data_IF_154687036599
#
_entry.id   IF_154687036599
#
_cell.length_a   1.000
_cell.length_b   1.000
_cell.length_c   1.000
_cell.angle_alpha   90.00
_cell.angle_beta   90.00
_cell.angle_gamma   90.00
#
_symmetry.space_group_name_H-M   'P 1'
#
loop_
_entity.id
_entity.type
_entity.pdbx_description
1 polymer ?
#
# COMPACT_ATOMS: atom_id res chain seq x y z
N UNK A 1 4.59 -6.88 -8.14
CA UNK A 1 5.43 -6.49 -8.64
C UNK A 1 5.29 -5.95 -10.18
N UNK A 2 5.30 -6.72 -11.09
CA UNK A 2 4.95 -6.28 -12.74
C UNK A 2 4.31 -5.33 -12.81
N UNK A 3 2.94 -5.53 -12.38
CA UNK A 3 2.05 -4.57 -12.40
C UNK A 3 2.31 -3.06 -12.37
N UNK A 4 3.18 -3.33 -10.84
CA UNK A 4 3.08 -1.61 -10.35
C UNK A 4 4.72 -0.86 -10.66
N UNK A 5 5.56 -1.67 -10.32
CA UNK A 5 6.66 -1.60 -9.70
C UNK A 5 7.69 -0.82 -11.80
N UNK A 6 7.21 -0.86 -12.66
CA UNK A 6 7.49 -0.26 -13.46
C UNK A 6 7.09 1.40 -13.95
N UNK A 7 6.35 1.30 -12.94
CA UNK A 7 5.61 3.30 -13.09
C UNK A 7 6.32 3.42 -11.75
N UNK A 8 5.91 3.03 -10.71
CA UNK A 8 6.03 3.39 -9.19
C UNK A 8 7.04 3.19 -8.26
N UNK A 9 7.63 4.03 -7.43
CA UNK A 9 8.44 3.62 -6.58
C UNK A 9 8.10 2.75 -5.20
N UNK A 10 9.24 2.71 -3.96
CA UNK A 10 9.05 2.32 -3.06
C UNK A 10 10.50 2.95 -2.14
N UNK A 11 10.26 4.17 -2.60
CA UNK A 11 11.36 5.32 -2.26
C UNK A 11 11.88 5.29 -1.09
N UNK A 12 10.93 4.83 0.03
CA UNK A 12 11.47 5.25 1.19
C UNK A 12 11.81 3.91 2.09
N UNK A 13 11.65 2.50 1.15
CA UNK A 13 12.07 1.27 1.66
C UNK A 13 12.89 0.91 1.08
N UNK A 14 13.54 -0.11 2.09
CA UNK A 14 15.27 -0.39 1.37
C UNK A 14 14.71 -2.43 0.93
N UNK A 15 15.81 -2.47 0.22
CA UNK A 15 15.63 -4.18 -0.22
C UNK A 15 16.01 -5.03 0.93
N UNK A 16 16.88 -4.78 1.83
CA UNK A 16 17.31 -5.87 3.10
C UNK A 16 16.21 -6.01 3.82
N UNK A 17 15.75 -4.89 4.04
CA UNK A 17 14.35 -4.68 4.90
C UNK A 17 13.36 -5.54 4.56
N UNK A 18 12.62 -5.20 3.00
CA UNK A 18 11.61 -6.21 2.45
C UNK A 18 12.09 -7.89 2.92
N UNK A 19 13.33 -7.73 2.54
CA UNK A 19 13.81 -9.25 2.10
C UNK A 19 13.68 -9.97 3.60
N UNK A 20 14.37 -9.55 4.72
CA UNK A 20 14.45 -10.26 6.25
C UNK A 20 13.02 -10.12 6.44
N UNK A 21 11.91 -8.59 6.43
CA UNK A 21 10.29 -9.08 6.88
C UNK A 21 9.94 -10.29 5.97
N UNK A 22 10.09 -10.36 5.19
CA UNK A 22 9.62 -11.51 4.50
C UNK A 22 9.74 -12.82 4.23
N UNK A 23 11.13 -12.97 4.54
CA UNK A 23 11.69 -13.84 4.91
C UNK A 23 12.17 -14.63 3.01
N UNK A 24 12.23 -13.60 2.27
CA UNK A 24 12.67 -13.60 0.56
C UNK A 24 14.12 -14.71 0.91
N UNK A 25 14.30 -15.67 0.35
CA UNK A 25 15.86 -15.60 0.00
C UNK A 25 16.59 -14.81 -1.00
N UNK A 26 17.55 -14.58 -0.41
CA UNK A 26 19.05 -13.73 -1.23
C UNK A 26 18.58 -14.02 -2.48
N UNK A 27 18.84 -15.15 -3.20
CA UNK A 27 18.62 -15.94 -4.60
C UNK A 27 17.62 -15.14 -5.56
N UNK A 28 16.30 -14.86 -4.79
CA UNK A 28 14.71 -14.22 -5.40
C UNK A 28 15.33 -12.77 -5.46
N UNK A 29 16.21 -12.42 -4.40
CA UNK A 29 15.96 -10.84 -4.20
C UNK A 29 17.01 -10.14 -5.83
N UNK A 30 18.23 -10.96 -5.39
CA UNK A 30 18.92 -10.69 -5.87
C UNK A 30 18.87 -11.18 -8.21
N UNK A 31 18.22 -11.80 -8.33
CA UNK A 31 18.05 -12.78 -9.27
C UNK A 31 16.45 -11.83 -9.77
N UNK A 32 15.63 -11.81 -9.34
CA UNK A 32 14.33 -11.72 -9.58
C UNK A 32 13.86 -10.72 -9.16
N UNK A 33 13.79 -10.02 -8.48
CA UNK A 33 13.35 -8.70 -7.66
C UNK A 33 13.83 -7.24 -7.96
N UNK A 34 15.38 -7.47 -7.73
CA UNK A 34 16.30 -6.64 -8.44
C UNK A 34 16.78 -6.60 -9.69
N UNK A 35 16.20 -5.45 -10.98
CA UNK A 35 16.36 -5.64 -11.83
C UNK A 35 17.58 -4.88 -12.20
N UNK A 36 18.12 -3.92 -11.38
CA UNK A 36 19.35 -3.33 -11.92
C UNK A 36 20.50 -3.93 -11.42
N UNK A 37 21.62 -4.96 -12.27
CA UNK A 37 22.60 -5.29 -11.27
C UNK A 37 24.02 -4.24 -10.27
N UNK A 38 23.39 -3.10 -10.52
CA UNK A 38 24.08 -2.12 -9.94
C UNK A 38 23.44 -2.32 -8.43
N UNK A 39 22.30 -1.99 -7.77
CA UNK A 39 21.77 -2.01 -6.66
C UNK A 39 22.08 -2.78 -5.91
N UNK A 40 22.35 -2.52 -5.14
CA UNK A 40 22.40 -3.47 -3.83
C UNK A 40 21.28 -3.64 -2.66
N UNK A 41 21.40 -4.71 -2.19
CA UNK A 41 20.35 -5.18 -0.94
C UNK A 41 20.35 -3.61 0.17
N UNK A 42 20.88 -3.09 0.49
CA UNK A 42 21.28 -1.97 1.21
C UNK A 42 20.74 -0.87 0.55
N UNK A 43 20.39 -0.64 -0.77
CA UNK A 43 19.53 0.46 -1.25
C UNK A 43 18.16 0.67 -1.23
N UNK A 44 17.47 1.92 -1.44
CA UNK A 44 16.61 2.05 -1.39
C UNK A 44 16.06 1.67 -2.47
N UNK A 45 14.47 1.03 -2.69
CA UNK A 45 13.99 0.99 -3.65
C UNK A 45 13.25 2.20 -4.89
N UNK A 46 13.99 2.48 -5.76
CA UNK A 46 13.83 3.49 -6.61
C UNK A 46 13.79 2.34 -7.82
N UNK A 47 12.86 1.86 -8.17
CA UNK A 47 12.84 1.22 -9.29
C UNK A 47 11.40 2.11 -9.57
N UNK A 48 10.83 2.27 -11.12
CA UNK A 48 9.55 2.65 -11.67
C UNK A 48 10.67 4.12 -12.80
N UNK A 49 9.41 4.49 -12.78
CA UNK A 49 9.46 6.11 -13.63
C UNK A 49 10.49 7.17 -13.16
N UNK A 50 11.04 7.71 -14.07
CA UNK A 50 11.47 9.09 -13.27
C UNK A 50 11.03 9.79 -13.15
N UNK A 51 11.35 10.54 -11.53
CA UNK A 51 10.29 11.82 -11.11
C UNK A 51 10.03 12.85 -12.38
N UNK A 52 10.55 13.50 -13.09
CA UNK A 52 10.45 13.56 -14.47
C UNK A 52 9.70 13.19 -15.38
N UNK A 53 9.05 12.26 -15.47
CA UNK A 53 8.33 11.26 -16.56
C UNK A 53 7.21 12.16 -16.65
N UNK A 54 6.24 12.58 -17.52
CA UNK A 54 4.92 13.06 -18.14
C UNK A 54 3.74 12.44 -18.08
N UNK A 55 4.10 11.18 -17.64
CA UNK A 55 2.96 10.43 -17.29
C UNK A 55 2.78 10.42 -15.53
N UNK A 56 3.77 10.73 -14.57
CA UNK A 56 3.52 11.29 -13.43
C UNK A 56 2.90 10.06 -12.62
N UNK A 57 4.16 9.08 -12.45
CA UNK A 57 3.13 8.23 -11.05
C UNK A 57 4.12 8.54 -9.53
N UNK A 58 3.06 8.39 -8.97
CA UNK A 58 3.22 8.62 -7.60
C UNK A 58 3.87 7.76 -7.08
N UNK A 59 5.16 7.84 -6.07
CA UNK A 59 5.54 6.80 -4.81
C UNK A 59 4.86 6.09 -4.11
N UNK A 60 4.36 5.06 -4.40
CA UNK A 60 3.71 3.99 -2.98
C UNK A 60 4.03 4.14 -1.63
N UNK A 61 5.06 3.95 -1.48
CA UNK A 61 6.04 3.63 -0.02
C UNK A 61 4.76 3.98 1.04
N UNK A 62 3.93 5.56 1.31
CA UNK A 62 3.30 5.61 2.27
C UNK A 62 1.75 5.84 1.35
N UNK A 63 1.49 5.41 0.28
CA UNK A 63 -0.09 5.86 -0.15
C UNK A 63 -0.84 5.02 0.43
N UNK A 64 -0.96 3.75 1.17
CA UNK A 64 -2.04 3.26 2.16
C UNK A 64 -2.33 4.16 3.26
N UNK A 65 -0.87 4.95 4.02
CA UNK A 65 -1.37 6.17 5.17
C UNK A 65 -1.96 7.11 4.22
N UNK A 66 -1.95 7.85 3.46
CA UNK A 66 -2.65 8.95 2.86
C UNK A 66 -4.00 8.71 2.80
N UNK A 67 -4.46 7.42 1.87
CA UNK A 67 -5.55 7.10 1.44
C UNK A 67 -6.74 6.19 1.66
N UNK A 68 -5.47 5.14 3.01
CA UNK A 68 -6.47 4.99 3.20
C UNK A 68 -6.60 2.79 2.58
N UNK A 69 -6.88 1.84 3.05
CA UNK A 69 -6.62 0.61 1.95
C UNK A 69 -7.87 0.52 0.79
N UNK A 70 -9.13 0.50 1.74
CA UNK A 70 -10.35 0.59 0.88
C UNK A 70 -10.34 1.44 -0.37
N UNK A 71 -9.67 2.52 -0.07
CA UNK A 71 -9.39 3.74 -0.93
C UNK A 71 -8.65 3.26 -2.40
N UNK A 72 -7.64 2.43 -2.08
CA UNK A 72 -7.15 1.77 -2.91
C UNK A 72 -7.33 0.22 -3.69
N UNK A 73 -8.19 -0.09 -2.86
CA UNK A 73 -8.97 -1.31 -3.58
C UNK A 73 -9.76 -1.00 -4.79
N UNK A 74 -10.57 0.13 -4.14
CA UNK A 74 -11.69 0.68 -4.62
C UNK A 74 -10.99 1.11 -5.88
N UNK A 75 -10.25 1.84 -6.13
CA UNK A 75 -9.20 2.30 -7.04
C UNK A 75 -9.35 1.56 -8.17
N UNK A 76 -8.52 0.71 -7.74
CA UNK A 76 -7.61 -0.81 -8.47
C UNK A 76 -9.26 -1.65 -9.04
N UNK A 77 -10.10 -1.84 -8.06
CA UNK A 77 -11.59 -2.11 -8.57
C UNK A 77 -12.76 -1.30 -10.04
N UNK A 78 -12.62 -0.19 -9.61
CA UNK A 78 -13.29 0.85 -10.85
C UNK A 78 -13.19 1.47 -12.11
N UNK A 79 -12.33 1.17 -12.49
CA UNK A 79 -11.65 1.16 -13.65
C UNK A 79 -12.60 0.76 -14.13
N UNK A 80 -12.99 1.94 -15.93
CA UNK A 80 -14.23 1.63 -16.91
C UNK A 80 -13.15 2.47 -18.12
N UNK A 81 -13.66 1.57 -19.16
CA UNK A 81 -13.38 2.13 -20.73
C UNK A 81 -13.91 3.66 -20.98
N UNK A 82 -12.90 4.23 -21.02
CA UNK A 82 -13.48 6.07 -21.38
C UNK A 82 -12.74 6.30 -23.00
N UNK A 83 -13.08 6.35 -24.19
CA UNK A 83 -12.58 7.14 -25.17
C UNK A 83 -12.05 8.83 -25.43
N UNK A 84 -12.98 9.29 -23.98
CA UNK A 84 -12.41 10.56 -24.24
C UNK A 84 -10.94 10.91 -23.18
N UNK A 85 -10.17 9.51 -22.66
CA UNK A 85 -9.24 9.87 -21.58
C UNK A 85 -8.10 9.24 -22.74
N UNK A 86 -6.83 10.37 -22.66
CA UNK A 86 -5.34 9.57 -23.29
C UNK A 86 -5.50 8.56 -23.29
N UNK A 87 -5.57 7.34 -21.93
CA UNK A 87 -5.24 6.36 -22.14
C UNK A 87 -6.38 5.57 -22.36
N UNK A 88 -7.17 5.51 -22.81
CA UNK A 88 -8.52 4.82 -22.53
C UNK A 88 -9.42 4.80 -21.40
N UNK A 89 -8.99 4.62 -20.70
CA UNK A 89 -9.73 4.27 -19.29
C UNK A 89 -10.27 5.23 -18.34
N UNK A 90 -11.06 5.60 -17.69
CA UNK A 90 -11.27 6.28 -16.60
C UNK A 90 -11.28 5.61 -15.11
N UNK A 91 -11.80 6.56 -14.20
CA UNK A 91 -12.07 5.56 -13.15
C UNK A 91 -13.20 6.14 -11.96
N UNK A 92 -13.74 5.79 -11.60
CA UNK A 92 -15.22 6.13 -10.32
C UNK A 92 -14.59 7.17 -9.25
N UNK A 93 -13.65 6.47 -8.65
CA UNK A 93 -12.73 7.19 -7.40
C UNK A 93 -12.16 8.43 -7.49
N UNK A 94 -11.53 8.18 -8.81
CA UNK A 94 -10.40 9.52 -9.34
C UNK A 94 -11.14 9.76 -11.05
N UNK A 95 -11.64 10.43 -11.01
CA UNK A 95 -12.49 10.55 -12.46
C UNK A 95 -10.99 11.69 -13.11
N UNK A 96 -10.82 11.47 -14.51
CA UNK A 96 -9.62 11.79 -14.98
C UNK A 96 -8.25 11.49 -14.66
N UNK A 97 -8.20 10.39 -14.20
CA UNK A 97 -6.59 9.87 -13.69
C UNK A 97 -5.98 9.87 -15.03
N UNK A 98 -4.78 10.04 -14.90
CA UNK A 98 -3.60 9.40 -15.69
C UNK A 98 -3.51 8.05 -15.65
N UNK A 99 -3.52 7.24 -15.19
CA UNK A 99 -3.03 6.08 -14.84
C UNK A 99 -3.91 5.23 -15.93
N UNK A 100 -3.78 4.69 -17.07
CA UNK A 100 -4.14 3.09 -17.48
C UNK A 100 -4.95 2.29 -16.32
N UNK A 101 -5.79 1.47 -17.13
CA UNK A 101 -6.21 0.10 -16.21
C UNK A 101 -5.60 -1.01 -16.58
N UNK A 102 -3.94 -0.79 -15.94
CA UNK A 102 -3.04 -1.60 -15.85
C UNK A 102 -3.53 -3.00 -15.13
N UNK A 103 -4.67 -3.76 -14.74
CA UNK A 103 -5.08 -5.01 -14.72
C UNK A 103 -6.10 -5.48 -15.24
N UNK A 104 -6.66 -4.72 -16.79
CA UNK A 104 -7.85 -5.00 -17.62
C UNK A 104 -7.65 -6.75 -17.96
N UNK A 105 -5.95 -7.05 -17.96
CA UNK A 105 -6.11 -8.36 -18.85
C UNK A 105 -6.73 -9.51 -17.46
N UNK A 106 -5.94 -9.14 -16.13
CA UNK A 106 -7.02 -9.72 -14.88
C UNK A 106 -8.24 -9.46 -14.70
N UNK A 107 -9.14 -8.14 -14.76
CA UNK A 107 -10.01 -8.38 -14.19
C UNK A 107 -11.22 -8.51 -15.29
N UNK A 108 -10.75 -8.47 -16.54
CA UNK A 108 -11.57 -8.13 -17.64
C UNK A 108 -11.65 -6.55 -17.99
N UNK A 109 -12.51 -6.15 -19.18
CA UNK A 109 -12.94 -4.71 -19.71
C UNK A 109 -14.23 -4.63 -18.68
N UNK A 110 -14.17 -3.22 -18.27
CA UNK A 110 -15.72 -2.56 -17.68
C UNK A 110 -16.17 -2.02 -18.43
N UNK A 111 -17.67 -1.48 -18.10
CA UNK A 111 -18.17 0.07 -19.44
C UNK A 111 -18.98 0.69 -18.06
N UNK A 112 -19.28 1.92 -18.32
CA UNK A 112 -20.51 2.43 -17.54
C UNK A 112 -21.51 2.38 -18.36
N UNK A 113 -22.94 1.41 -16.90
CA UNK A 113 -24.19 1.54 -17.80
C UNK A 113 -24.96 2.84 -17.90
N UNK A 114 -26.29 3.09 -18.22
CA UNK A 114 -26.86 4.53 -18.11
C UNK A 114 -26.89 5.36 -16.54
N UNK A 115 -27.48 3.93 -15.57
CA UNK A 115 -27.37 4.95 -14.31
C UNK A 115 -25.61 5.03 -13.73
N UNK A 116 -24.65 4.88 -14.59
CA UNK A 116 -23.50 5.32 -13.94
C UNK A 116 -22.34 4.21 -13.38
N UNK A 117 -23.33 2.63 -13.80
CA UNK A 117 -22.68 1.58 -12.76
C UNK A 117 -21.78 1.09 -13.62
N UNK A 118 -20.78 0.25 -12.92
CA UNK A 118 -20.08 -0.32 -13.46
C UNK A 118 -20.64 -1.72 -14.17
N UNK A 119 -20.41 -2.18 -15.48
CA UNK A 119 -21.11 -3.58 -15.99
C UNK A 119 -19.84 -4.11 -16.56
N UNK A 120 -19.33 -5.43 -16.30
CA UNK A 120 -18.29 -6.12 -17.33
C UNK A 120 -18.97 -6.27 -18.71
N UNK A 121 -17.69 -5.83 -19.27
CA UNK A 121 -18.10 -6.17 -20.91
C UNK A 121 -17.15 -7.21 -21.17
N UNK A 122 -16.08 -7.87 -20.53
CA UNK A 122 -15.25 -9.05 -20.93
C UNK A 122 -14.99 -9.90 -19.62
N UNK A 123 -14.87 -10.92 -19.69
CA UNK A 123 -13.92 -11.89 -18.77
C UNK A 123 -12.44 -11.37 -18.66
N UNK A 124 -12.09 -11.23 -17.83
CA UNK A 124 -10.41 -11.50 -17.60
C UNK A 124 -9.68 -12.86 -17.35
N UNK A 125 -8.66 -13.03 -17.13
CA UNK A 125 -8.20 -14.02 -16.99
C UNK A 125 -7.83 -14.64 -15.19
N UNK A 126 -8.56 -13.79 -14.38
CA UNK A 126 -8.84 -14.31 -13.03
C UNK A 126 -10.61 -14.06 -12.68
N UNK A 127 -11.43 -14.97 -11.99
CA UNK A 127 -12.55 -14.85 -11.55
C UNK A 127 -12.68 -13.77 -10.90
N UNK A 128 -13.97 -13.43 -10.53
CA UNK A 128 -13.99 -11.81 -9.40
C UNK A 128 -13.77 -11.86 -7.85
N UNK A 129 -13.70 -12.94 -7.28
CA UNK A 129 -13.01 -13.73 -6.69
C UNK A 129 -11.68 -13.39 -6.29
N UNK A 130 -10.86 -14.41 -7.27
CA UNK A 130 -9.27 -14.32 -7.49
C UNK A 130 -9.03 -13.36 -7.31
N UNK A 131 -9.50 -12.17 -8.60
CA UNK A 131 -9.16 -11.04 -8.78
C UNK A 131 -9.36 -10.01 -6.88
N UNK A 132 -10.16 -10.33 -6.38
CA UNK A 132 -10.58 -9.58 -5.23
C UNK A 132 -9.24 -9.92 -4.43
N UNK A 133 -8.98 -11.29 -4.15
CA UNK A 133 -7.88 -11.88 -3.29
C UNK A 133 -7.02 -11.22 -3.86
N UNK A 134 -6.25 -11.16 -5.00
CA UNK A 134 -5.51 -10.80 -5.35
C UNK A 134 -5.06 -9.06 -5.03
N UNK A 135 -6.42 -8.82 -5.03
CA UNK A 135 -6.33 -7.15 -4.76
C UNK A 135 -5.96 -6.75 -2.83
N UNK A 136 -6.20 -8.03 -2.17
CA UNK A 136 -6.37 -7.59 -1.00
C UNK A 136 -4.87 -8.17 -0.28
N UNK A 137 -4.17 -8.67 -1.11
CA UNK A 137 -2.86 -9.37 -0.90
C UNK A 137 -1.94 -7.85 -1.60
N UNK A 138 -2.19 -7.20 -2.51
CA UNK A 138 -1.41 -6.14 -3.17
C UNK A 138 -1.33 -5.08 -2.14
N UNK A 139 -2.75 -5.29 -1.78
CA UNK A 139 -3.20 -3.80 -0.72
C UNK A 139 -2.24 -4.05 0.78
N UNK A 140 -2.35 -5.59 1.25
CA UNK A 140 -1.74 -5.66 2.40
C UNK A 140 -0.15 -5.71 1.94
N UNK A 141 0.29 -6.18 0.93
CA UNK A 141 1.82 -5.98 0.95
C UNK A 141 2.42 -4.09 0.93
N UNK A 142 1.38 -3.44 0.34
CA UNK A 142 1.42 -2.06 0.35
C UNK A 142 1.28 -1.52 1.65
N UNK A 143 0.24 -1.94 2.82
CA UNK A 143 0.25 -1.49 4.12
C UNK A 143 1.18 -1.82 4.99
N UNK A 144 1.88 -3.17 4.39
CA UNK A 144 3.37 -3.65 5.14
C UNK A 144 4.29 -2.51 4.45
N UNK A 145 4.49 -2.09 3.33
CA UNK A 145 5.42 -1.01 2.74
C UNK A 145 5.38 0.21 3.51
N UNK A 146 4.07 1.08 4.07
CA UNK A 146 3.96 1.76 4.45
C UNK A 146 4.13 2.10 6.11
N UNK A 147 4.16 0.67 6.98
CA UNK A 147 4.25 0.66 8.08
C UNK A 147 5.20 -0.77 8.29
N UNK A 148 6.47 -1.01 8.03
CA UNK A 148 7.38 -2.25 8.27
C UNK A 148 7.33 -2.96 9.70
N UNK A 149 7.02 -1.81 10.93
CA UNK A 149 7.20 -1.59 12.42
C UNK A 149 5.87 -1.73 12.75
N UNK A 150 4.71 -2.07 12.10
CA UNK A 150 3.64 -1.94 12.70
C UNK A 150 3.43 -2.92 13.56
N UNK A 151 3.52 -4.25 13.85
CA UNK A 151 3.49 -5.52 14.39
C UNK A 151 4.17 -5.51 15.92
N UNK A 152 5.93 -4.84 15.54
CA UNK A 152 6.50 -4.36 16.99
C UNK A 152 5.86 -3.08 17.84
N UNK A 153 5.41 -2.00 16.96
CA UNK A 153 5.20 -1.00 17.44
C UNK A 153 3.56 -1.44 18.37
N UNK A 154 2.79 -2.10 17.85
CA UNK A 154 1.63 -2.43 18.78
C UNK A 154 1.96 -3.21 19.82
N UNK A 155 2.55 -4.47 19.66
CA UNK A 155 3.72 -5.28 21.03
C UNK A 155 3.92 -4.10 21.65
N UNK A 156 5.01 -3.26 21.28
CA UNK A 156 5.49 -2.38 22.62
C UNK A 156 4.46 -1.56 23.36
N UNK A 157 3.98 -0.95 22.64
CA UNK A 157 2.53 0.41 22.55
C UNK A 157 1.24 -0.52 24.09
N UNK A 158 1.26 -1.99 24.04
CA UNK A 158 0.39 -2.91 24.87
C UNK A 158 1.48 -2.56 26.14
N UNK A 159 2.97 -2.77 26.33
CA UNK A 159 3.60 -2.76 27.50
C UNK A 159 4.00 -1.51 27.52
N UNK A 160 3.60 -0.29 26.96
CA UNK A 160 4.13 0.69 27.80
C UNK A 160 2.48 1.18 27.80
N UNK A 161 1.54 1.02 27.56
CA UNK A 161 0.02 1.43 28.45
C UNK A 161 -0.29 0.71 29.67
N UNK A 162 0.77 -0.30 29.72
CA UNK A 162 0.52 -1.11 31.23
C UNK A 162 1.46 -0.49 31.91
N UNK A 163 2.03 -0.13 31.62
CA UNK A 163 3.29 0.65 32.22
C UNK A 163 2.55 2.20 32.86
N UNK A 164 2.53 2.70 31.90
CA UNK A 164 1.80 4.26 32.70
C UNK A 164 0.64 3.88 33.57
N UNK A 165 -0.54 3.27 32.88
CA UNK A 165 -1.40 3.09 34.20
C UNK A 165 -0.82 2.61 35.54
N UNK A 166 -0.31 1.74 35.65
CA UNK A 166 0.64 1.20 36.89
C UNK A 166 1.39 2.53 37.48
N UNK A 167 2.18 3.25 36.80
CA UNK A 167 2.69 4.28 36.98
C UNK A 167 1.97 5.10 37.55
N UNK A 168 0.53 5.87 36.90
CA UNK A 168 -0.34 6.71 37.40
C UNK A 168 -0.68 6.38 38.47
N UNK A 169 -1.23 5.03 38.95
CA UNK A 169 -1.46 4.34 40.04
C UNK A 169 -0.64 4.65 41.03
N UNK A 170 0.85 4.61 41.39
CA UNK A 170 1.82 4.42 42.13
C UNK A 170 2.00 6.37 42.77
N UNK A 171 1.84 6.95 41.46
CA UNK A 171 2.07 8.27 41.59
C UNK A 171 0.60 9.27 42.11
N UNK A 172 -0.13 8.14 42.03
CA UNK A 172 -1.81 8.84 42.07
C UNK A 172 -1.55 8.82 43.98
N UNK A 173 -0.93 7.26 44.45
CA UNK A 173 -1.32 6.59 45.85
C UNK A 173 0.08 7.81 46.40
N UNK A 174 1.24 8.25 45.76
CA UNK A 174 1.92 9.13 46.15
C UNK A 174 1.09 10.29 46.60
N UNK A 175 0.64 10.89 45.08
CA UNK A 175 0.18 12.08 45.87
C UNK A 175 -0.71 12.28 46.91
N UNK A 176 -1.73 11.32 46.82
CA UNK A 176 -2.89 10.35 48.00
C UNK A 176 -2.27 11.35 49.53
N UNK A 177 -0.78 11.28 49.62
CA UNK A 177 -0.29 10.80 50.85
C UNK A 177 0.54 12.64 51.05
N UNK A 178 0.94 12.77 50.39
CA UNK A 178 1.66 14.23 50.25
C UNK A 178 0.22 15.05 50.74
N UNK A 179 -1.03 15.28 49.86
CA UNK A 179 -2.22 16.12 49.90
C UNK A 179 -2.85 15.92 51.80
N UNK A 180 -2.42 14.75 52.34
CA UNK A 180 -3.06 14.85 53.66
C UNK A 180 -2.00 15.86 54.76
N UNK A 181 -0.76 16.12 53.75
CA UNK A 181 0.07 17.06 54.91
C UNK A 181 0.20 18.50 54.91
N UNK A 182 -1.01 18.86 53.29
CA UNK A 182 -1.06 19.86 53.10
C UNK A 182 -2.57 20.59 53.29
N UNK A 183 -2.86 19.25 54.31
CA UNK A 183 -4.22 19.97 54.80
C UNK A 183 -4.11 19.90 56.34
#
# INVERSE_FOLDING_TARGET
MNYCSTCHTLELLRWNRLQRDLDIPETILIEDLIADPNTKAADFMTFGLPEVSALGAPDLTLRTRVRGEDWIYTYLRTFYEDPEQLLGSNNLVYPGTSMPNVLAALQGSQVLDKDGKIEAKSEGSLSKEEFDDSMKDLINFLAYASEPARITREKNGIFVILFFIIFTAVMWLLYREYAKEMK
#
